data_IF_332683076390
#
_entry.id   IF_332683076390
#
_cell.length_a   1.000
_cell.length_b   1.000
_cell.length_c   1.000
_cell.angle_alpha   90.00
_cell.angle_beta   90.00
_cell.angle_gamma   90.00
#
_symmetry.space_group_name_H-M   'P 1'
#
loop_
_entity.id
_entity.type
_entity.pdbx_description
1 polymer ?
#
# COMPACT_ATOMS: atom_id res chain seq x y z
N UNK A 1 27.81 -25.70 -32.98
CA UNK A 1 27.05 -24.67 -33.68
C UNK A 1 25.88 -23.90 -33.20
N UNK A 2 25.64 -23.89 -31.51
CA UNK A 2 24.55 -23.46 -31.06
C UNK A 2 24.74 -23.08 -29.58
N UNK A 3 23.92 -21.75 -29.74
CA UNK A 3 23.58 -20.50 -28.64
C UNK A 3 23.92 -21.29 -27.41
N UNK A 4 25.09 -19.88 -27.09
CA UNK A 4 25.00 -19.38 -25.96
C UNK A 4 24.07 -18.23 -25.26
N UNK A 5 23.47 -19.12 -24.18
CA UNK A 5 21.78 -18.69 -23.75
C UNK A 5 22.03 -17.65 -23.33
N UNK A 6 21.78 -16.01 -23.60
CA UNK A 6 21.77 -14.71 -23.51
C UNK A 6 21.06 -14.76 -22.09
N UNK A 7 21.48 -15.10 -21.08
CA UNK A 7 21.46 -14.62 -19.92
C UNK A 7 21.37 -12.87 -19.39
N UNK A 8 20.43 -13.09 -19.42
CA UNK A 8 20.01 -11.59 -19.51
C UNK A 8 20.48 -11.72 -18.34
N UNK A 9 21.46 -11.81 -17.60
CA UNK A 9 22.33 -10.83 -16.10
C UNK A 9 22.40 -9.17 -16.86
N UNK A 10 21.62 -8.46 -17.43
CA UNK A 10 21.70 -6.93 -17.31
C UNK A 10 22.13 -6.88 -15.87
N UNK A 11 23.70 -6.39 -16.41
CA UNK A 11 23.95 -5.82 -14.81
C UNK A 11 23.38 -5.32 -13.58
N UNK A 12 23.41 -5.81 -12.97
CA UNK A 12 22.95 -5.46 -11.61
C UNK A 12 23.57 -4.07 -11.25
N UNK A 13 22.83 -2.92 -11.76
CA UNK A 13 23.14 -1.84 -11.97
C UNK A 13 23.39 -0.95 -10.48
N UNK A 14 24.28 -0.59 -9.95
CA UNK A 14 24.40 0.05 -8.41
C UNK A 14 24.24 0.64 -8.35
N UNK A 15 23.18 1.35 -7.39
CA UNK A 15 22.97 2.88 -6.84
C UNK A 15 23.57 2.96 -5.92
N UNK A 16 24.74 4.59 -6.21
CA UNK A 16 24.67 4.91 -4.91
C UNK A 16 23.66 5.42 -3.62
N UNK A 17 24.08 5.98 -2.68
CA UNK A 17 22.71 6.80 -1.87
C UNK A 17 22.58 8.31 -2.56
N UNK A 18 23.57 8.81 -3.02
CA UNK A 18 23.34 10.10 -4.33
C UNK A 18 22.40 9.78 -5.34
N UNK A 19 22.62 8.17 -6.18
CA UNK A 19 21.19 8.10 -6.72
C UNK A 19 19.79 8.07 -6.53
N UNK A 20 19.83 7.41 -5.20
CA UNK A 20 18.40 7.19 -4.57
C UNK A 20 17.94 8.29 -4.10
N UNK A 21 18.64 9.43 -3.61
CA UNK A 21 18.35 10.56 -3.38
C UNK A 21 17.58 11.84 -4.41
N UNK A 22 18.41 11.46 -5.54
CA UNK A 22 17.92 12.14 -6.78
C UNK A 22 17.14 11.56 -7.65
N UNK A 23 16.66 10.12 -7.43
CA UNK A 23 15.76 9.55 -7.97
C UNK A 23 14.51 10.03 -7.60
N UNK A 24 14.31 9.63 -6.30
CA UNK A 24 12.99 10.12 -5.58
C UNK A 24 12.76 11.52 -5.08
N UNK A 25 13.78 12.36 -5.31
CA UNK A 25 13.84 14.11 -5.38
C UNK A 25 13.57 13.66 -3.45
N UNK A 26 14.30 13.04 -2.60
CA UNK A 26 14.23 12.97 -1.37
C UNK A 26 15.24 13.51 -0.57
N UNK A 27 15.24 13.82 0.64
CA UNK A 27 16.65 14.09 1.43
C UNK A 27 16.87 12.68 2.26
N UNK A 28 18.06 12.74 2.48
CA UNK A 28 19.16 11.73 3.62
C UNK A 28 18.14 11.16 4.37
N UNK A 29 17.53 11.90 5.27
CA UNK A 29 16.68 12.06 6.40
C UNK A 29 15.45 11.03 5.92
N UNK A 30 14.71 11.27 4.82
CA UNK A 30 13.29 11.09 4.34
C UNK A 30 13.85 9.47 3.87
N UNK A 31 15.27 9.14 3.26
CA UNK A 31 15.53 7.71 2.88
C UNK A 31 15.54 6.91 4.47
N UNK A 32 16.21 7.24 5.90
CA UNK A 32 16.43 7.08 6.83
C UNK A 32 14.92 6.41 7.10
N UNK A 33 14.00 7.76 6.88
CA UNK A 33 12.72 7.12 7.51
C UNK A 33 12.06 5.99 6.55
N UNK A 34 12.11 5.82 5.43
CA UNK A 34 11.58 5.13 4.78
C UNK A 34 12.45 3.29 5.06
N UNK A 35 13.78 3.52 5.38
CA UNK A 35 14.10 2.30 5.26
C UNK A 35 14.09 1.69 6.83
N UNK A 36 13.23 2.66 7.60
CA UNK A 36 12.89 2.48 8.93
C UNK A 36 11.32 2.17 9.55
N UNK A 37 11.11 0.67 9.81
CA UNK A 37 9.22 -0.05 9.84
C UNK A 37 8.88 1.00 10.82
N UNK A 38 9.35 1.54 11.66
CA UNK A 38 8.64 2.36 12.84
C UNK A 38 8.28 3.68 12.34
N UNK A 39 8.77 4.25 11.40
CA UNK A 39 8.92 5.78 10.52
C UNK A 39 7.99 5.34 9.01
N UNK A 40 8.34 4.70 8.93
CA UNK A 40 7.63 4.78 6.98
C UNK A 40 6.24 5.45 7.08
N UNK A 41 5.84 5.63 5.97
CA UNK A 41 4.78 6.29 5.90
C UNK A 41 3.81 5.06 5.56
N UNK A 42 2.62 4.77 6.38
CA UNK A 42 1.77 3.81 6.17
C UNK A 42 0.96 3.50 4.99
N UNK A 43 1.46 4.49 3.71
CA UNK A 43 1.02 4.21 2.53
C UNK A 43 2.06 3.14 1.47
N UNK A 44 3.23 2.97 2.41
CA UNK A 44 3.38 1.82 2.01
C UNK A 44 3.65 0.64 2.62
N UNK A 45 3.68 -0.22 1.82
CA UNK A 45 3.86 -1.64 2.35
C UNK A 45 4.43 -2.35 2.82
N UNK A 46 5.97 -2.12 2.79
CA UNK A 46 7.42 -2.41 3.03
C UNK A 46 8.53 -1.28 3.58
N UNK A 47 9.27 -1.55 4.17
CA UNK A 47 10.44 -0.86 4.39
C UNK A 47 11.12 -0.59 3.31
N UNK A 48 12.00 0.35 2.85
CA UNK A 48 12.93 0.92 1.60
C UNK A 48 13.78 -0.03 1.98
N UNK A 49 14.07 -1.21 0.66
CA UNK A 49 15.39 -1.98 1.05
C UNK A 49 16.81 -1.52 1.86
N UNK A 50 17.33 -2.73 2.64
CA UNK A 50 18.82 -2.33 3.50
C UNK A 50 19.66 -1.90 1.71
N UNK A 51 20.93 -1.23 2.29
CA UNK A 51 21.78 -1.71 0.95
C UNK A 51 22.21 -3.19 1.28
N UNK A 52 22.81 -3.56 0.11
CA UNK A 52 22.85 -4.93 -0.22
C UNK A 52 24.47 -5.22 0.18
N UNK A 53 25.48 -4.00 -0.31
CA UNK A 53 26.73 -4.06 -0.08
C UNK A 53 26.84 -2.86 1.26
N UNK A 54 27.72 -3.57 2.40
CA UNK A 54 27.98 -2.99 3.18
C UNK A 54 29.09 -1.84 2.69
N UNK A 55 29.30 -0.87 3.48
CA UNK A 55 30.29 0.07 2.94
C UNK A 55 29.73 1.83 3.00
N UNK A 56 31.04 2.54 2.92
CA UNK A 56 30.50 4.03 2.60
C UNK A 56 30.90 4.54 1.72
N UNK A 57 30.25 4.81 0.60
CA UNK A 57 28.63 5.32 0.46
C UNK A 57 28.35 3.88 0.76
N UNK A 58 26.95 3.60 1.31
CA UNK A 58 25.86 2.85 1.35
C UNK A 58 25.31 2.42 -0.38
N UNK A 59 25.78 1.00 -0.63
CA UNK A 59 25.10 0.38 -2.29
C UNK A 59 24.09 -0.41 -2.16
N UNK A 60 22.96 0.37 -3.31
CA UNK A 60 21.88 -0.89 -3.37
C UNK A 60 21.87 -1.09 -4.54
N UNK A 61 21.72 -2.82 -4.93
CA UNK A 61 20.97 -3.50 -6.58
C UNK A 61 20.14 -2.48 -7.16
N UNK A 62 20.37 -2.14 -8.32
CA UNK A 62 18.47 -1.04 -9.14
C UNK A 62 17.74 -2.36 -9.25
N UNK A 63 17.66 -3.69 -8.85
CA UNK A 63 16.74 -5.11 -9.00
C UNK A 63 16.10 -4.48 -7.51
N UNK A 64 16.71 -4.52 -6.37
CA UNK A 64 15.90 -4.56 -5.26
C UNK A 64 15.71 -3.23 -4.80
N UNK A 65 15.67 -2.62 -5.39
CA UNK A 65 15.18 -0.93 -5.52
C UNK A 65 13.67 -1.02 -6.12
N UNK A 66 13.69 -1.77 -7.24
CA UNK A 66 12.79 -1.52 -8.39
C UNK A 66 11.57 -3.26 -8.25
N UNK A 67 12.19 -3.83 -7.24
CA UNK A 67 11.18 -4.83 -6.53
C UNK A 67 10.43 -4.25 -5.98
N UNK A 68 11.17 -3.47 -4.61
CA UNK A 68 10.70 -2.93 -3.67
C UNK A 68 9.46 -1.65 -4.50
N UNK A 69 10.19 -1.15 -5.47
CA UNK A 69 8.74 0.02 -6.28
C UNK A 69 7.61 -0.89 -6.57
N UNK A 70 7.76 -2.07 -7.27
CA UNK A 70 6.26 -3.15 -7.78
C UNK A 70 5.65 -3.44 -6.27
N UNK A 71 6.49 -3.53 -5.16
CA UNK A 71 5.55 -3.77 -3.99
C UNK A 71 4.79 -2.55 -3.19
N UNK A 72 5.49 -1.87 -3.58
CA UNK A 72 4.86 -0.57 -2.50
C UNK A 72 3.74 -0.18 -3.77
N UNK A 73 3.70 -0.15 -5.11
CA UNK A 73 3.08 0.74 -5.79
C UNK A 73 1.98 -0.62 -6.61
N UNK A 74 2.41 -2.09 -6.27
CA UNK A 74 1.42 -3.00 -6.25
C UNK A 74 0.12 -2.55 -5.57
N UNK A 75 -0.83 -1.57 -6.05
CA UNK A 75 -2.13 -1.55 -5.31
C UNK A 75 -2.29 -2.42 -4.22
N UNK A 76 -3.16 -2.04 -2.95
CA UNK A 76 -4.15 -2.93 -2.89
C UNK A 76 -4.82 -3.74 -3.72
N UNK A 77 -4.55 -5.00 -4.09
CA UNK A 77 -6.06 -5.53 -4.88
C UNK A 77 -6.85 -5.27 -3.55
N UNK A 78 -7.75 -4.26 -3.44
CA UNK A 78 -9.14 -4.00 -3.38
C UNK A 78 -10.07 -5.08 -3.83
N UNK A 79 -9.41 -6.23 -3.48
CA UNK A 79 -10.16 -7.56 -3.65
C UNK A 79 -11.41 -7.21 -2.82
N UNK A 80 -12.49 -6.19 -3.98
CA UNK A 80 -13.90 -5.70 -3.48
C UNK A 80 -14.55 -6.99 -2.70
N UNK A 81 -14.28 -7.05 -1.68
CA UNK A 81 -15.24 -7.48 -1.13
C UNK A 81 -17.00 -7.26 -1.52
N UNK A 82 -17.04 -8.28 -2.34
CA UNK A 82 -18.86 -8.45 -2.91
C UNK A 82 -20.02 -8.69 -1.34
N UNK A 83 -19.91 -7.57 -0.96
CA UNK A 83 -20.97 -7.44 -0.12
C UNK A 83 -21.84 -7.71 -1.12
N UNK A 84 -22.95 -9.00 -1.62
CA UNK A 84 -24.41 -8.50 -2.43
C UNK A 84 -25.44 -8.01 -1.19
N UNK A 85 -25.39 -6.91 -1.63
CA UNK A 85 -26.86 -6.78 -2.12
C UNK A 85 -27.69 -6.49 -0.43
N UNK A 86 -27.69 -5.19 0.17
CA UNK A 86 -29.03 -4.84 0.92
C UNK A 86 -30.60 -5.00 0.20
N UNK A 87 -31.03 -5.74 0.39
CA UNK A 87 -32.14 -6.06 -1.07
C UNK A 87 -33.02 -5.61 0.44
N UNK A 88 -33.11 -4.28 0.56
CA UNK A 88 -34.73 -3.79 0.78
C UNK A 88 -35.89 -4.33 -0.09
N UNK A 89 -36.79 -5.53 0.92
CA UNK A 89 -37.84 -5.88 0.28
C UNK A 89 -39.14 -5.42 0.84
N UNK A 90 -39.67 -4.44 0.84
CA UNK A 90 -41.10 -4.32 1.13
C UNK A 90 -41.83 -5.24 1.20
N UNK A 91 -43.08 -5.55 1.77
CA UNK A 91 -44.51 -4.29 2.43
C UNK A 91 -45.22 -5.17 2.38
N UNK A 92 -46.30 -4.48 3.38
CA UNK A 92 -47.57 -4.67 3.73
C UNK A 92 -48.36 -5.60 4.31
N UNK A 93 -49.02 -5.69 5.65
CA UNK A 93 -50.31 -5.88 5.64
C UNK A 93 -50.93 -6.18 6.92
N UNK A 94 -52.13 -5.54 7.36
CA UNK A 94 -52.69 -5.81 8.43
C UNK A 94 -53.08 -4.83 9.47
N UNK A 95 -53.64 -3.54 9.72
CA UNK A 95 -55.01 -3.48 10.60
C UNK A 95 -54.81 -3.25 11.96
N UNK A 96 -54.62 -2.45 12.68
CA UNK A 96 -56.07 -2.02 13.02
C UNK A 96 -55.93 -0.96 14.05
N UNK A 97 -56.37 0.26 13.77
CA UNK A 97 -56.87 1.40 14.70
C UNK A 97 -57.88 0.72 15.93
N UNK A 98 -58.08 1.20 17.32
CA UNK A 98 -58.37 2.15 17.95
C UNK A 98 -57.74 2.28 19.20
N UNK A 99 -57.23 3.76 19.44
CA UNK A 99 -57.37 3.86 20.98
C UNK A 99 -56.71 5.14 21.28
N UNK A 100 -57.99 5.49 21.86
CA UNK A 100 -57.99 6.90 22.97
C UNK A 100 -56.24 7.93 23.24
N UNK A 101 -56.45 9.03 22.68
CA UNK A 101 -56.33 10.20 22.71
C UNK A 101 -56.65 10.95 24.79
N UNK A 102 -56.13 10.25 25.59
CA UNK A 102 -56.94 10.73 26.84
C UNK A 102 -56.13 11.26 27.83
N UNK A 103 -55.13 12.57 28.87
CA UNK A 103 -54.65 12.59 29.69
C UNK A 103 -53.09 13.37 29.78
N UNK A 104 -53.90 14.72 29.92
CA UNK A 104 -53.02 15.46 30.68
C UNK A 104 -51.95 15.45 31.27
N UNK A 105 -50.78 16.51 30.66
CA UNK A 105 -49.74 17.05 31.37
C UNK A 105 -49.35 18.31 30.65
N UNK A 106 -49.94 19.42 31.46
CA UNK A 106 -49.20 20.77 31.47
C UNK A 106 -48.82 20.85 33.21
N UNK A 107 -47.70 21.72 32.91
CA UNK A 107 -46.31 21.52 33.96
C UNK A 107 -46.37 21.21 35.42
#
# INVERSE_FOLDING_TARGET
>A
MNTANTNNAATDEIMLTSDVLSRYKISRSTLYFWSTPERMPASFKRPFPLPAIGGSPKRWRTSDVLKWEQEVNAAPVADQQLSPDVQATQSATGADLPGSHEGYNEP
#
